data_IF_319055249385
#
_entry.id   IF_319055249385
#
_cell.length_a   1.000
_cell.length_b   1.000
_cell.length_c   1.000
_cell.angle_alpha   90.00
_cell.angle_beta   90.00
_cell.angle_gamma   90.00
#
_symmetry.space_group_name_H-M   'P 1'
#
loop_
_entity.id
_entity.type
_entity.pdbx_description
1 polymer ?
#
# COMPACT_ATOMS: atom_id res chain seq x y z
N UNK A 1 61.92 9.31 18.75
CA UNK A 1 60.39 8.81 18.50
C UNK A 1 60.02 9.43 19.47
N UNK A 2 59.07 10.50 18.91
CA UNK A 2 58.27 11.77 20.00
C UNK A 2 56.75 11.11 20.15
N UNK A 3 56.76 10.21 21.70
CA UNK A 3 55.31 10.10 21.99
C UNK A 3 54.79 11.20 22.24
N UNK A 4 53.12 10.87 21.50
CA UNK A 4 51.93 12.03 21.43
C UNK A 4 51.29 11.62 22.62
N UNK A 5 51.20 12.51 23.96
CA UNK A 5 49.78 11.83 25.07
C UNK A 5 48.79 12.66 24.09
N UNK A 6 48.03 11.88 24.03
CA UNK A 6 46.71 12.64 23.74
C UNK A 6 45.38 11.69 24.64
N UNK A 7 44.30 12.57 25.50
CA UNK A 7 43.97 12.22 26.18
C UNK A 7 42.72 11.34 25.84
N UNK A 8 42.43 9.76 26.27
CA UNK A 8 41.43 9.00 26.10
C UNK A 8 39.89 10.01 25.95
N UNK A 9 39.61 9.72 24.72
CA UNK A 9 38.20 10.23 24.67
C UNK A 9 37.17 8.50 24.74
N UNK A 10 35.90 8.89 25.05
CA UNK A 10 35.18 8.07 25.23
C UNK A 10 34.44 8.34 23.56
N UNK A 11 34.60 7.17 22.42
CA UNK A 11 33.29 7.25 21.17
C UNK A 11 32.23 7.03 21.66
N UNK A 12 31.30 7.36 21.67
CA UNK A 12 30.14 7.40 22.11
C UNK A 12 29.46 6.66 20.76
N UNK A 13 29.16 5.15 21.01
CA UNK A 13 28.89 4.22 19.76
C UNK A 13 27.31 5.52 20.01
N UNK A 14 27.27 5.86 18.47
CA UNK A 14 25.74 6.46 17.91
C UNK A 14 25.11 4.76 17.54
N UNK A 15 24.24 5.01 18.25
CA UNK A 15 23.21 4.25 17.40
C UNK A 15 22.69 4.90 16.26
N UNK A 16 23.35 4.43 15.38
CA UNK A 16 22.41 3.94 14.26
C UNK A 16 20.79 3.80 14.60
N UNK A 17 19.69 4.76 14.26
CA UNK A 17 18.53 4.56 14.17
C UNK A 17 18.30 3.34 13.26
N UNK A 18 18.22 2.04 13.27
CA UNK A 18 17.84 1.10 12.61
C UNK A 18 16.77 0.97 12.51
N UNK A 19 15.87 1.76 12.92
CA UNK A 19 14.28 2.00 12.74
C UNK A 19 14.27 2.11 11.11
N UNK A 20 13.87 0.98 10.38
CA UNK A 20 13.74 1.68 8.72
C UNK A 20 12.42 2.04 8.73
N UNK A 21 12.37 3.22 8.27
CA UNK A 21 10.95 3.75 7.84
C UNK A 21 10.49 3.43 6.45
N UNK A 22 10.18 2.09 6.40
CA UNK A 22 9.46 1.61 5.38
C UNK A 22 8.67 2.22 4.62
N UNK A 23 9.21 2.54 2.81
CA UNK A 23 8.46 3.83 2.31
C UNK A 23 6.81 3.10 2.00
N UNK A 24 6.06 4.14 2.13
CA UNK A 24 4.96 4.35 1.88
C UNK A 24 4.04 5.01 0.81
N UNK A 25 3.22 4.59 -0.03
CA UNK A 25 2.63 5.14 -1.02
C UNK A 25 0.87 4.80 -0.54
N UNK A 26 0.26 5.92 -0.73
CA UNK A 26 -1.47 6.00 -0.71
C UNK A 26 -2.04 5.40 -1.46
N UNK A 27 -2.83 4.72 -1.41
CA UNK A 27 -3.86 4.36 -3.06
C UNK A 27 -5.26 4.68 -2.17
N UNK A 28 -5.90 5.46 -3.18
CA UNK A 28 -7.16 6.19 -3.01
C UNK A 28 -7.94 5.19 -4.01
N UNK A 29 -9.22 4.07 -3.74
CA UNK A 29 -9.87 3.43 -4.23
C UNK A 29 -11.19 4.36 -5.17
N UNK A 30 -11.34 4.14 -6.60
CA UNK A 30 -12.14 4.70 -7.11
C UNK A 30 -13.44 3.98 -7.03
N UNK A 31 -14.07 4.47 -5.78
CA UNK A 31 -15.32 4.15 -5.06
C UNK A 31 -16.67 3.26 -6.17
N UNK A 32 -16.60 5.28 -7.03
CA UNK A 32 -17.53 5.02 -8.21
C UNK A 32 -17.77 3.77 -9.02
N UNK A 33 -16.28 3.61 -9.73
CA UNK A 33 -15.97 2.96 -10.87
C UNK A 33 -15.99 1.50 -10.33
N UNK A 34 -15.50 1.44 -8.87
CA UNK A 34 -15.76 -0.04 -7.64
C UNK A 34 -17.31 -0.77 -7.75
N UNK A 35 -17.93 0.22 -7.49
CA UNK A 35 -19.46 0.17 -7.09
C UNK A 35 -19.96 -0.36 -8.95
N UNK A 36 -19.65 0.65 -9.76
CA UNK A 36 -20.28 -0.23 -11.25
C UNK A 36 -19.93 -1.12 -11.22
N UNK A 37 -18.73 -1.95 -11.09
CA UNK A 37 -18.10 -3.12 -11.43
C UNK A 37 -18.86 -3.84 -11.01
N UNK A 38 -18.88 -3.78 -9.41
CA UNK A 38 -19.70 -4.95 -8.78
C UNK A 38 -21.31 -4.87 -9.23
N UNK A 39 -21.99 -3.77 -9.84
CA UNK A 39 -23.14 -3.57 -10.26
C UNK A 39 -22.79 -4.68 -11.78
N UNK A 40 -22.25 -4.71 -12.44
CA UNK A 40 -22.32 -4.66 -13.92
C UNK A 40 -21.77 -6.77 -13.87
N UNK A 41 -21.53 -6.84 -12.81
CA UNK A 41 -20.24 -8.69 -12.44
C UNK A 41 -21.33 -9.05 -11.37
N UNK A 42 -22.53 -8.41 -10.72
CA UNK A 42 -23.44 -9.66 -10.44
C UNK A 42 -24.68 -9.43 -10.38
N UNK A 43 -25.14 -10.59 -10.60
CA UNK A 43 -26.61 -10.96 -10.54
C UNK A 43 -27.76 -9.90 -9.59
N UNK A 44 -29.31 -9.31 -10.44
CA UNK A 44 -29.97 -8.88 -8.90
C UNK A 44 -30.07 -9.46 -7.56
N UNK A 45 -29.98 -11.00 -7.70
CA UNK A 45 -29.74 -11.66 -6.30
C UNK A 45 -28.85 -11.79 -5.50
N UNK A 46 -27.73 -11.25 -5.91
CA UNK A 46 -26.49 -11.18 -5.26
C UNK A 46 -26.31 -10.10 -4.13
N UNK A 47 -25.67 -10.49 -2.92
CA UNK A 47 -25.19 -9.55 -2.31
C UNK A 47 -24.17 -8.49 -3.03
N UNK A 48 -24.07 -7.42 -3.88
CA UNK A 48 -23.44 -6.55 -4.53
C UNK A 48 -22.33 -5.97 -3.26
N UNK A 49 -20.74 -6.32 -3.75
CA UNK A 49 -20.00 -5.22 -2.79
C UNK A 49 -20.68 -4.13 -2.56
N UNK A 50 -19.95 -3.05 -1.71
CA UNK A 50 -20.42 -1.56 -1.41
C UNK A 50 -19.24 -0.81 -1.32
N UNK A 51 -18.43 0.17 -2.17
CA UNK A 51 -17.51 1.09 -1.76
C UNK A 51 -18.05 2.14 -1.48
N UNK A 52 -17.72 2.28 0.00
CA UNK A 52 -17.97 3.82 0.67
C UNK A 52 -16.44 4.78 0.59
N UNK A 53 -16.73 5.73 -0.61
CA UNK A 53 -16.22 6.83 -0.10
C UNK A 53 -15.32 6.84 0.47
N UNK A 54 -16.46 7.34 1.73
CA UNK A 54 -15.31 7.41 3.50
C UNK A 54 -14.47 6.00 4.02
N UNK A 55 -14.20 5.17 3.06
CA UNK A 55 -13.72 4.05 3.70
C UNK A 55 -12.65 3.39 2.56
N UNK A 56 -12.89 2.49 1.73
CA UNK A 56 -11.93 2.69 1.02
C UNK A 56 -11.94 3.33 -0.26
N UNK A 57 -12.62 4.88 -0.24
CA UNK A 57 -11.81 5.93 -1.14
C UNK A 57 -11.19 6.59 -0.62
N UNK A 58 -10.46 6.71 0.61
CA UNK A 58 -9.76 7.71 1.53
C UNK A 58 -8.56 6.71 1.29
N UNK A 59 -7.46 7.74 0.75
CA UNK A 59 -5.84 6.99 0.38
C UNK A 59 -5.14 6.61 1.56
N UNK A 60 -5.35 7.25 2.89
CA UNK A 60 -4.92 6.64 4.03
C UNK A 60 -5.43 5.03 4.44
N UNK A 61 -6.62 4.79 4.00
CA UNK A 61 -6.89 3.04 4.32
C UNK A 61 -6.49 1.86 3.63
N UNK A 62 -5.38 2.13 2.42
CA UNK A 62 -4.84 1.53 1.51
C UNK A 62 -3.33 2.11 1.33
N UNK A 63 -2.59 1.12 1.60
CA UNK A 63 -0.70 1.35 1.31
C UNK A 63 -0.25 0.35 0.91
N UNK A 64 0.38 0.90 0.10
CA UNK A 64 1.72 -0.24 -0.65
C UNK A 64 2.92 0.12 0.37
N UNK A 65 3.61 -1.22 0.59
CA UNK A 65 4.56 -0.86 1.47
C UNK A 65 6.00 -1.30 0.67
N UNK A 66 6.73 -0.59 0.97
CA UNK A 66 8.36 -1.12 0.40
C UNK A 66 9.21 -1.17 2.28
N UNK A 67 9.08 -2.79 2.70
CA UNK A 67 9.26 -3.01 4.09
C UNK A 67 11.04 -2.81 3.99
N UNK A 68 11.98 -2.97 3.21
CA UNK A 68 13.29 -3.00 2.56
C UNK A 68 13.81 -1.87 2.39
N UNK A 69 13.17 -1.04 1.66
CA UNK A 69 13.59 0.01 1.25
C UNK A 69 14.56 0.03 -0.01
N UNK A 70 14.51 -0.93 -0.54
CA UNK A 70 15.34 -1.09 -2.16
C UNK A 70 14.61 -0.63 -3.17
N UNK A 71 13.50 0.22 -2.62
CA UNK A 71 12.75 0.63 -3.98
C UNK A 71 11.55 0.02 -4.58
N UNK A 72 11.71 -1.34 -4.17
CA UNK A 72 10.37 -2.01 -4.66
C UNK A 72 9.13 -2.45 -3.64
N UNK A 73 7.99 -2.55 -4.32
CA UNK A 73 6.82 -2.66 -2.93
C UNK A 73 6.56 -4.21 -2.40
N UNK A 74 6.78 -4.43 -1.61
CA UNK A 74 6.38 -5.33 -0.80
C UNK A 74 5.50 -6.05 -0.85
N UNK A 75 4.46 -5.46 -0.24
CA UNK A 75 2.74 -5.49 0.25
C UNK A 75 1.75 -4.80 0.03
N UNK A 76 0.72 -4.90 -0.19
CA UNK A 76 -0.50 -4.09 0.02
C UNK A 76 -1.29 -4.20 1.16
N UNK A 77 -1.70 -3.47 1.98
CA UNK A 77 -2.44 -3.32 2.96
C UNK A 77 -3.96 -2.77 3.35
N UNK A 78 -5.00 -3.07 3.84
CA UNK A 78 -5.76 -1.98 3.78
C UNK A 78 -5.67 -1.64 5.48
N UNK A 79 -5.25 -0.46 6.12
CA UNK A 79 -5.45 -0.02 6.90
C UNK A 79 -6.13 -0.09 8.08
N UNK A 80 -7.55 0.36 7.24
CA UNK A 80 -8.62 0.23 8.40
C UNK A 80 -9.86 -0.98 8.50
N UNK A 81 -9.38 -1.96 7.84
CA UNK A 81 -9.78 -3.36 7.46
C UNK A 81 -9.68 -3.62 9.09
N UNK A 82 -11.12 -4.09 10.08
CA UNK A 82 -11.25 -4.87 11.15
C UNK A 82 -10.37 -6.12 11.20
N UNK A 83 -9.27 -6.40 10.12
CA UNK A 83 -8.98 -7.64 10.03
C UNK A 83 -7.78 -7.86 8.84
N UNK A 84 -6.70 -7.46 9.08
CA UNK A 84 -5.54 -7.52 8.17
C UNK A 84 -5.93 -8.31 6.68
N UNK A 85 -6.56 -7.65 5.74
CA UNK A 85 -7.51 -8.38 4.80
C UNK A 85 -6.33 -8.87 3.84
N UNK A 86 -5.92 -10.00 3.41
CA UNK A 86 -5.00 -10.37 2.39
C UNK A 86 -5.31 -9.83 1.10
N UNK A 87 -4.93 -9.11 0.14
CA UNK A 87 -4.86 -8.58 -0.75
C UNK A 87 -4.15 -9.10 -1.60
N UNK A 88 -5.56 -9.46 -3.17
CA UNK A 88 -4.41 -9.90 -4.17
C UNK A 88 -4.29 -8.82 -5.40
N UNK A 89 -3.71 -8.98 -6.14
CA UNK A 89 -3.31 -7.67 -6.88
C UNK A 89 -3.32 -8.06 -8.59
N UNK A 90 -3.53 -7.35 -9.62
CA UNK A 90 -3.77 -7.33 -10.87
C UNK A 90 -3.57 -6.40 -11.56
N UNK A 91 -3.10 -6.74 -13.06
CA UNK A 91 -3.32 -5.65 -14.05
C UNK A 91 -3.96 -5.43 -14.85
N UNK A 92 -5.57 -5.79 -14.73
CA UNK A 92 -6.21 -5.87 -15.49
C UNK A 92 -7.67 -5.52 -15.02
N UNK A 93 -8.67 -4.81 -15.06
CA UNK A 93 -9.86 -4.14 -14.49
C UNK A 93 -11.01 -5.44 -14.46
N UNK A 94 -10.54 -6.39 -15.36
CA UNK A 94 -11.70 -7.79 -14.83
C UNK A 94 -10.55 -8.73 -13.96
N UNK A 95 -9.92 -8.58 -12.85
CA UNK A 95 -9.52 -9.07 -12.23
C UNK A 95 -8.94 -10.81 -12.66
N UNK A 96 -7.85 -10.68 -13.75
CA UNK A 96 -8.26 -11.95 -14.30
C UNK A 96 -6.16 -12.16 -14.63
N UNK A 97 -5.56 -11.41 -14.52
CA UNK A 97 -4.11 -11.33 -14.43
C UNK A 97 -3.53 -10.61 -13.26
N UNK A 98 -2.99 -11.76 -12.37
CA UNK A 98 -2.85 -11.17 -10.82
C UNK A 98 -1.23 -10.98 -11.37
N UNK A 99 -0.63 -9.99 -10.27
CA UNK A 99 0.85 -9.65 -10.66
C UNK A 99 1.33 -9.72 -8.60
N UNK A 100 2.56 -9.53 -8.75
CA UNK A 100 3.21 -9.00 -7.78
C UNK A 100 3.31 -7.63 -7.27
N UNK A 101 3.08 -7.74 -5.83
CA UNK A 101 3.31 -5.96 -5.45
C UNK A 101 4.75 -5.55 -6.09
N UNK A 102 5.66 -5.94 -6.09
CA UNK A 102 6.69 -5.96 -7.22
C UNK A 102 6.98 -5.38 -8.55
N UNK A 103 5.97 -5.50 -9.49
CA UNK A 103 5.53 -5.13 -10.94
C UNK A 103 4.50 -3.85 -10.61
N UNK A 104 4.64 -3.18 -9.26
CA UNK A 104 4.02 -1.71 -9.34
C UNK A 104 4.85 -1.00 -9.53
N UNK A 105 4.27 0.08 -10.22
CA UNK A 105 5.41 1.27 -10.58
C UNK A 105 4.60 2.31 -10.44
N UNK A 106 4.48 3.24 -9.36
CA UNK A 106 3.45 4.50 -9.20
C UNK A 106 3.61 5.25 -10.77
N UNK A 107 5.14 5.81 -11.35
CA UNK A 107 4.70 6.32 -12.12
C UNK A 107 4.53 5.74 -13.33
N UNK A 108 4.83 4.52 -13.67
CA UNK A 108 4.01 4.11 -14.84
C UNK A 108 2.74 3.54 -14.97
N UNK A 109 2.07 2.50 -13.91
CA UNK A 109 1.14 2.02 -14.28
C UNK A 109 -0.03 2.72 -12.68
N UNK A 110 0.36 4.25 -12.99
CA UNK A 110 -0.30 4.90 -12.00
C UNK A 110 -2.18 4.16 -11.13
N UNK A 111 -2.92 3.33 -11.91
CA UNK A 111 -4.09 2.68 -11.75
C UNK A 111 -3.77 1.22 -11.06
N UNK A 112 -3.88 0.56 -9.96
CA UNK A 112 -3.73 -0.54 -9.69
C UNK A 112 -5.50 -1.17 -9.26
N UNK A 113 -5.34 -2.35 -9.85
CA UNK A 113 -6.74 -3.62 -9.38
C UNK A 113 -5.99 -4.47 -8.69
N UNK A 114 -7.40 -4.69 -7.22
CA UNK A 114 -7.03 -5.46 -6.14
C UNK A 114 -8.23 -6.11 -5.54
N UNK A 115 -8.26 -6.86 -5.00
CA UNK A 115 -8.97 -7.70 -4.33
C UNK A 115 -8.95 -7.67 -2.90
N UNK A 116 -10.18 -7.75 -2.43
CA UNK A 116 -10.18 -7.90 -0.30
C UNK A 116 -11.22 -8.48 -0.20
N UNK A 117 -10.73 -9.53 0.83
CA UNK A 117 -11.87 -10.87 0.70
C UNK A 117 -12.55 -10.44 2.49
N UNK A 118 -13.85 -9.70 2.49
CA UNK A 118 -14.08 -9.38 3.75
C UNK A 118 -15.07 -10.22 3.90
N UNK A 119 -15.30 -11.17 5.68
CA UNK A 119 -16.49 -12.05 5.98
C UNK A 119 -16.93 -12.76 4.82
N UNK A 120 -15.84 -13.51 4.00
CA UNK A 120 -16.70 -14.40 2.54
C UNK A 120 -16.89 -13.22 1.23
N UNK A 121 -16.70 -12.32 1.68
CA UNK A 121 -17.73 -10.89 0.14
C UNK A 121 -16.19 -10.86 -0.12
N UNK A 122 -15.94 -11.10 -1.83
CA UNK A 122 -14.53 -10.26 -2.62
C UNK A 122 -15.29 -9.33 -2.78
N UNK A 123 -14.18 -8.08 -2.12
CA UNK A 123 -14.52 -6.64 -3.16
C UNK A 123 -13.49 -6.60 -4.09
N UNK A 124 -13.87 -6.02 -5.09
CA UNK A 124 -13.23 -5.31 -6.58
C UNK A 124 -12.70 -3.80 -6.44
N UNK A 125 -11.72 -3.75 -6.26
CA UNK A 125 -11.35 -2.56 -6.09
C UNK A 125 -10.20 -2.18 -7.41
N UNK A 126 -10.43 -0.64 -7.82
CA UNK A 126 -9.55 -0.21 -8.06
C UNK A 126 -9.42 1.50 -7.90
N UNK A 127 -8.29 1.49 -8.16
CA UNK A 127 -8.04 3.26 -8.05
C UNK A 127 -6.25 3.59 -8.11
N UNK A 128 -5.72 4.93 -7.94
CA UNK A 128 -4.77 5.65 -8.23
C UNK A 128 -3.93 5.42 -6.75
N UNK A 129 -2.68 5.03 -7.28
CA UNK A 129 -1.35 5.48 -6.36
C UNK A 129 -1.20 7.07 -5.91
N UNK A 130 -1.31 7.30 -5.38
CA UNK A 130 -1.03 8.73 -4.70
C UNK A 130 0.65 8.82 -4.07
N UNK A 131 1.14 9.30 -4.96
CA UNK A 131 2.55 9.65 -3.95
C UNK A 131 2.29 10.27 -2.85
N UNK A 132 3.06 9.89 -1.72
CA UNK A 132 3.13 10.80 -0.69
C UNK A 132 1.70 11.26 0.16
N UNK A 133 1.32 10.87 1.28
CA UNK A 133 0.71 10.94 2.02
C UNK A 133 0.63 12.31 3.07
N UNK A 134 0.27 13.58 2.70
CA UNK A 134 0.79 14.80 3.14
C UNK A 134 1.37 14.61 5.06
N UNK A 135 0.52 13.31 5.49
CA UNK A 135 0.98 13.36 7.02
C UNK A 135 1.78 12.76 7.30
N UNK A 136 2.33 11.69 5.87
CA UNK A 136 3.51 11.51 6.41
C UNK A 136 4.64 11.88 4.79
N UNK A 137 4.98 12.77 5.27
CA UNK A 137 5.50 14.03 4.29
C UNK A 137 7.32 13.31 3.42
N UNK A 138 7.94 12.70 4.21
CA UNK A 138 9.20 12.20 4.15
C UNK A 138 9.11 10.65 4.26
N UNK A 139 9.43 9.88 3.12
CA UNK A 139 10.14 8.54 3.24
C UNK A 139 10.91 8.42 1.85
N UNK A 140 11.75 9.89 1.58
CA UNK A 140 12.56 9.89 0.54
C UNK A 140 13.49 10.83 1.33
#
# INVERSE_FOLDING_TARGET
MKKKWVAPRVEVQKFEANEYVAACWAVGCDTGVANQWEQDNHEWWQIKPYHDPNDCGVSSHQVLRDTNNDGIIDEMVETKAFYDPTCSLYSDGNYTLPILPSDIHPDKNPTIYWTTKYLGTTYHHQGKVFGTDPDHPNRS
#
